data_IF_917985914527
#
_entry.id   IF_917985914527
#
_cell.length_a   1.000
_cell.length_b   1.000
_cell.length_c   1.000
_cell.angle_alpha   90.00
_cell.angle_beta   90.00
_cell.angle_gamma   90.00
#
_symmetry.space_group_name_H-M   'P 1'
#
loop_
_entity.id
_entity.type
_entity.pdbx_description
1 polymer ?
#
# COMPACT_ATOMS: atom_id res chain seq x y z
N UNK A 1 9.18 13.69 -3.01
CA UNK A 1 10.32 13.17 -3.58
C UNK A 1 10.72 12.33 -5.23
N UNK A 2 10.20 11.55 -4.48
CA UNK A 2 9.97 10.14 -5.78
C UNK A 2 9.39 10.54 -6.90
N UNK A 3 8.17 10.83 -7.09
CA UNK A 3 7.31 11.53 -8.11
C UNK A 3 8.26 12.48 -9.01
N UNK A 4 9.19 13.70 -8.41
CA UNK A 4 10.01 15.08 -8.68
C UNK A 4 11.02 14.21 -9.61
N UNK A 5 11.53 13.29 -9.15
CA UNK A 5 12.97 12.22 -9.54
C UNK A 5 12.49 11.77 -10.33
N UNK A 6 11.62 11.32 -10.99
CA UNK A 6 11.04 10.12 -12.24
C UNK A 6 11.18 8.86 -11.23
N UNK A 7 11.03 8.29 -10.16
CA UNK A 7 10.40 7.29 -9.48
C UNK A 7 9.19 6.97 -9.24
N UNK A 8 8.87 5.79 -9.25
CA UNK A 8 7.56 4.98 -8.93
C UNK A 8 7.83 4.99 -7.65
N UNK A 9 6.73 5.33 -6.81
CA UNK A 9 6.55 4.98 -5.28
C UNK A 9 6.02 3.72 -5.17
N UNK A 10 6.60 3.04 -4.31
CA UNK A 10 5.72 1.77 -3.84
C UNK A 10 5.05 1.09 -2.45
N UNK A 11 3.98 2.02 -2.22
CA UNK A 11 3.22 1.69 -0.77
C UNK A 11 3.40 0.26 -0.50
N UNK A 12 3.67 -0.26 0.77
CA UNK A 12 4.10 -1.22 1.06
C UNK A 12 3.66 -1.50 3.05
N UNK A 13 2.98 -2.89 3.09
CA UNK A 13 2.04 -3.26 4.01
C UNK A 13 3.91 -3.54 5.03
N UNK A 14 3.39 -4.04 6.07
CA UNK A 14 4.42 -4.70 7.10
C UNK A 14 4.31 -5.95 7.16
N UNK A 15 4.81 -6.83 8.06
CA UNK A 15 4.67 -8.01 8.30
C UNK A 15 3.89 -8.18 9.69
N UNK A 16 3.65 -7.45 10.33
CA UNK A 16 3.05 -7.69 11.45
C UNK A 16 1.48 -6.61 11.26
N UNK A 17 0.88 -6.56 10.22
CA UNK A 17 0.00 -5.41 10.13
C UNK A 17 -1.17 -5.42 11.17
N UNK A 18 -1.35 -4.35 10.95
CA UNK A 18 -3.13 -4.48 11.91
C UNK A 18 -4.85 -4.56 10.49
N UNK A 19 -5.51 -4.71 11.17
CA UNK A 19 -7.22 -4.42 10.11
C UNK A 19 -7.06 -2.78 9.72
N UNK A 20 -5.91 -2.20 10.16
CA UNK A 20 -5.95 -0.79 9.40
C UNK A 20 -5.95 -0.85 7.88
N UNK A 21 -6.34 0.24 7.39
CA UNK A 21 -6.56 0.17 6.06
C UNK A 21 -5.89 1.81 5.10
N UNK A 22 -5.36 2.67 6.00
CA UNK A 22 -4.60 3.47 5.86
C UNK A 22 -3.78 3.48 4.45
N UNK A 23 -2.74 2.80 4.56
CA UNK A 23 -1.60 2.88 3.05
C UNK A 23 -2.37 2.35 1.86
N UNK A 24 -4.48 1.98 1.92
CA UNK A 24 -4.75 1.93 0.79
C UNK A 24 -5.23 3.30 0.25
N UNK A 25 -5.75 4.03 1.17
CA UNK A 25 -6.21 5.41 1.07
C UNK A 25 -4.97 6.23 0.73
N UNK A 26 -4.08 6.19 1.10
CA UNK A 26 -3.16 7.07 1.19
C UNK A 26 -2.43 6.62 -0.41
N UNK A 27 -2.38 5.43 -0.89
CA UNK A 27 -1.55 5.32 -2.05
C UNK A 27 -2.68 5.42 -2.96
N UNK A 28 -4.29 5.68 -2.76
CA UNK A 28 -5.21 6.46 -4.13
C UNK A 28 -4.96 7.88 -4.06
N UNK A 29 -4.90 8.57 -3.07
CA UNK A 29 -4.68 9.85 -2.08
C UNK A 29 -3.13 10.66 -3.23
N UNK A 30 -2.03 9.83 -3.42
CA UNK A 30 -0.89 10.53 -3.34
C UNK A 30 -0.48 9.85 -4.53
N UNK A 31 -1.59 9.06 -5.55
CA UNK A 31 -1.89 8.22 -7.07
C UNK A 31 -0.04 7.75 -7.07
N UNK A 32 0.46 7.09 -6.22
CA UNK A 32 1.52 6.35 -6.26
C UNK A 32 1.42 4.95 -7.30
N UNK A 33 0.39 4.59 -7.33
CA UNK A 33 0.23 3.57 -8.97
C UNK A 33 0.78 2.15 -8.39
N UNK A 34 1.30 1.73 -7.64
CA UNK A 34 1.64 0.65 -6.57
C UNK A 34 1.51 0.29 -5.74
N UNK A 35 0.58 -0.47 -4.85
CA UNK A 35 0.79 -1.06 -3.67
C UNK A 35 0.86 -2.46 -3.24
N UNK A 36 1.45 -3.02 -2.27
CA UNK A 36 2.30 -3.97 -2.09
C UNK A 36 1.84 -4.22 -0.44
N UNK A 37 0.93 -5.46 -0.26
CA UNK A 37 -0.64 -5.59 0.32
C UNK A 37 0.13 -7.12 1.01
N UNK A 38 0.68 -7.47 0.25
CA UNK A 38 1.11 -9.40 0.34
C UNK A 38 0.09 -10.29 0.13
N UNK A 39 0.08 -11.35 0.61
CA UNK A 39 -1.00 -13.15 -0.08
C UNK A 39 -2.02 -12.13 0.47
N UNK A 40 -3.28 -13.00 -0.21
CA UNK A 40 -4.65 -12.86 -0.32
C UNK A 40 -4.93 -14.22 1.12
N UNK A 41 -4.04 -15.02 1.60
CA UNK A 41 -4.07 -15.92 2.28
C UNK A 41 -4.47 -15.19 3.68
N UNK A 42 -4.64 -14.04 4.36
CA UNK A 42 -4.34 -13.57 5.85
C UNK A 42 -5.68 -12.67 5.65
N UNK A 43 -6.81 -12.68 6.30
CA UNK A 43 -8.25 -11.85 6.14
C UNK A 43 -7.56 -10.02 6.33
N UNK A 44 -6.40 -9.97 7.37
CA UNK A 44 -6.10 -8.24 7.33
C UNK A 44 -5.25 -7.80 6.10
N UNK A 45 -5.11 -8.86 5.15
CA UNK A 45 -4.55 -8.05 4.01
C UNK A 45 -5.56 -7.94 3.04
N UNK A 46 -6.88 -8.51 2.95
CA UNK A 46 -8.06 -8.43 1.90
C UNK A 46 -8.83 -7.27 2.35
N UNK A 47 -8.64 -6.54 3.26
CA UNK A 47 -8.97 -4.96 2.95
C UNK A 47 -8.63 -3.82 2.54
N UNK A 48 -7.30 -4.06 1.93
CA UNK A 48 -6.15 -3.53 1.52
C UNK A 48 -6.35 -3.64 -0.19
N UNK A 49 -6.84 -4.11 -0.41
CA UNK A 49 -7.15 -4.48 -1.93
C UNK A 49 -8.34 -4.54 -2.76
#
# INVERSE_FOLDING_TARGET
MAHRASYTAVMSHRSGETEDLTIADLAVATNCGQIKTGSLARSDRLGEI
#
